data_IF_063766107113
#
_entry.id   IF_063766107113
#
_cell.length_a   1.000
_cell.length_b   1.000
_cell.length_c   1.000
_cell.angle_alpha   90.00
_cell.angle_beta   90.00
_cell.angle_gamma   90.00
#
_symmetry.space_group_name_H-M   'P 1'
#
loop_
_entity.id
_entity.type
_entity.pdbx_description
1 polymer ?
#
# COMPACT_ATOMS: atom_id res chain seq x y z
N UNK A 1 -14.11 -4.86 10.48
CA UNK A 1 -13.36 -5.00 9.17
C UNK A 1 -11.65 -5.67 9.79
N UNK A 2 -11.52 -6.25 8.77
CA UNK A 2 -10.49 -7.24 8.96
C UNK A 2 -9.12 -6.38 8.74
N UNK A 3 -8.85 -5.71 9.64
CA UNK A 3 -7.45 -4.56 9.24
C UNK A 3 -6.61 -6.29 9.41
N UNK A 4 -5.59 -5.84 8.15
CA UNK A 4 -4.80 -7.16 7.85
C UNK A 4 -3.83 -6.38 7.15
N UNK A 5 -2.82 -5.28 8.10
CA UNK A 5 -1.33 -5.27 7.77
C UNK A 5 -0.95 -6.44 6.77
N UNK A 6 0.03 -6.63 5.96
CA UNK A 6 0.43 -7.33 5.35
C UNK A 6 1.15 -8.14 5.79
N UNK A 7 0.71 -9.11 6.53
CA UNK A 7 2.01 -9.95 7.72
C UNK A 7 2.97 -10.97 6.84
N UNK A 8 4.28 -10.99 7.68
CA UNK A 8 5.53 -11.19 7.20
C UNK A 8 5.26 -12.34 6.58
N UNK A 9 4.66 -13.11 6.33
CA UNK A 9 4.74 -14.66 5.86
C UNK A 9 4.03 -14.48 4.52
N UNK A 10 3.49 -13.52 4.26
CA UNK A 10 3.03 -13.12 2.93
C UNK A 10 4.26 -12.60 2.01
N UNK A 11 4.93 -11.68 2.76
CA UNK A 11 6.14 -11.33 1.98
C UNK A 11 6.90 -12.41 1.39
N UNK A 12 7.49 -13.21 2.92
CA UNK A 12 8.50 -14.34 2.54
C UNK A 12 7.68 -15.43 1.03
N UNK A 13 6.50 -15.45 1.24
CA UNK A 13 5.71 -16.51 -0.17
C UNK A 13 5.72 -15.58 -1.19
N UNK A 14 6.00 -14.34 -1.55
CA UNK A 14 5.93 -13.49 -2.68
C UNK A 14 7.49 -13.34 -3.06
N UNK A 15 8.46 -13.72 -2.43
CA UNK A 15 9.79 -13.61 -2.48
C UNK A 15 10.05 -15.15 -3.10
N UNK A 16 9.81 -15.68 -2.52
CA UNK A 16 10.09 -17.31 -1.91
C UNK A 16 11.34 -17.43 -2.36
N UNK A 17 11.91 -18.86 -2.85
CA UNK A 17 13.70 -19.24 -2.73
C UNK A 17 14.34 -18.47 -3.62
N UNK A 18 14.20 -18.04 -4.34
CA UNK A 18 14.74 -17.06 -5.55
C UNK A 18 15.93 -16.12 -5.00
N UNK A 19 17.14 -15.84 -6.10
CA UNK A 19 17.85 -15.04 -5.61
C UNK A 19 17.77 -13.71 -6.21
N UNK A 20 16.76 -12.71 -6.01
CA UNK A 20 16.58 -11.43 -6.99
C UNK A 20 17.75 -10.62 -6.87
N UNK A 21 18.45 -10.17 -7.65
CA UNK A 21 19.08 -9.01 -7.72
C UNK A 21 17.94 -7.48 -7.83
N UNK A 22 17.01 -7.72 -8.50
CA UNK A 22 16.24 -6.10 -8.40
C UNK A 22 14.72 -6.77 -8.01
N UNK A 23 14.29 -6.16 -6.98
CA UNK A 23 13.08 -6.06 -6.65
C UNK A 23 12.54 -4.86 -6.71
N UNK A 24 11.36 -4.91 -7.75
CA UNK A 24 10.81 -3.74 -8.03
C UNK A 24 9.41 -3.43 -7.59
N UNK A 25 8.75 -3.22 -6.94
CA UNK A 25 7.62 -2.84 -5.81
C UNK A 25 7.05 -1.35 -5.94
N UNK A 26 5.50 -1.87 -5.69
CA UNK A 26 4.54 -0.68 -5.57
C UNK A 26 3.61 -0.63 -4.80
N UNK A 27 2.82 0.19 -3.83
CA UNK A 27 2.12 -0.02 -2.66
C UNK A 27 1.52 1.60 -2.40
N UNK A 28 0.04 1.44 -2.21
CA UNK A 28 -0.52 2.05 -1.46
C UNK A 28 -2.11 2.32 -1.84
N UNK A 29 -2.16 1.93 -3.30
CA UNK A 29 -3.86 1.95 -3.82
C UNK A 29 -4.94 1.28 -2.28
N UNK A 30 -4.64 0.32 -1.81
CA UNK A 30 -4.98 -0.52 -1.20
C UNK A 30 -5.31 0.94 0.13
N UNK A 31 -4.26 1.12 0.91
CA UNK A 31 -4.23 2.13 2.18
C UNK A 31 -5.23 3.08 1.93
N UNK A 32 -4.36 4.19 1.07
CA UNK A 32 -5.61 5.52 0.53
C UNK A 32 -7.24 4.81 0.04
N UNK A 33 -7.43 3.78 0.25
CA UNK A 33 -9.14 3.61 0.27
C UNK A 33 -10.17 3.88 1.13
N UNK A 34 -10.88 4.89 0.69
CA UNK A 34 -12.26 4.90 1.53
C UNK A 34 -13.04 3.59 1.55
N UNK A 35 -13.35 3.79 2.18
CA UNK A 35 -14.18 2.38 2.63
C UNK A 35 -15.66 2.73 3.67
N UNK A 36 -17.19 2.03 2.82
CA UNK A 36 -18.03 2.57 3.78
C UNK A 36 -19.02 0.97 3.58
N UNK A 37 -19.26 0.52 5.03
CA UNK A 37 -19.64 -1.17 4.77
C UNK A 37 -21.11 -1.40 3.96
N UNK A 38 -21.51 -0.05 4.00
CA UNK A 38 -23.14 0.10 3.24
C UNK A 38 -22.83 0.22 1.53
N UNK A 39 -21.91 0.74 1.56
CA UNK A 39 -21.34 1.01 0.00
C UNK A 39 -21.08 -0.48 -0.54
N UNK A 40 -22.18 -0.45 -1.80
CA UNK A 40 -22.27 -1.59 -3.13
C UNK A 40 -21.03 -1.62 -3.99
N UNK A 41 -20.46 -0.42 -4.15
CA UNK A 41 -19.44 -0.06 -5.29
C UNK A 41 -18.12 -1.39 -4.46
N UNK A 42 -17.34 -2.11 -5.23
CA UNK A 42 -15.94 -2.98 -5.64
C UNK A 42 -15.19 -2.64 -4.31
N UNK A 43 -15.24 -3.98 -3.09
CA UNK A 43 -14.60 -3.40 -2.07
C UNK A 43 -15.20 -2.41 -1.18
N UNK A 44 -16.27 -1.80 -1.22
CA UNK A 44 -17.10 -1.36 -0.46
C UNK A 44 -16.52 0.35 -0.66
N UNK A 45 -16.11 0.61 -1.57
CA UNK A 45 -15.99 2.03 -1.97
C UNK A 45 -16.97 3.40 -2.06
N UNK A 46 -16.20 3.96 -1.18
CA UNK A 46 -17.25 4.95 -0.74
C UNK A 46 -16.20 6.64 -0.17
N UNK A 47 -15.42 7.52 -1.50
CA UNK A 47 -14.80 8.56 -0.39
C UNK A 47 -15.32 9.46 -0.27
N UNK A 48 -16.52 9.36 0.23
CA UNK A 48 -17.76 10.68 0.88
C UNK A 48 -18.43 10.37 1.76
N UNK A 49 -18.51 9.13 2.31
CA UNK A 49 -19.18 8.76 3.56
C UNK A 49 -18.35 7.30 4.14
N UNK A 50 -16.90 7.01 3.41
CA UNK A 50 -16.22 6.24 4.00
C UNK A 50 -15.37 6.18 5.25
N UNK A 51 -14.17 5.43 5.20
CA UNK A 51 -13.16 6.04 6.30
C UNK A 51 -12.36 5.42 5.43
N UNK A 52 -10.86 6.07 5.86
CA UNK A 52 -9.51 5.76 4.72
C UNK A 52 -9.19 4.18 6.13
N UNK A 53 -8.42 3.62 4.82
CA UNK A 53 -8.35 2.17 5.21
C UNK A 53 -6.76 2.39 6.06
N UNK A 54 -6.42 2.83 5.77
CA UNK A 54 -5.31 3.20 6.55
C UNK A 54 -4.45 4.61 6.55
N UNK A 55 -4.50 5.63 7.70
CA UNK A 55 -3.91 6.94 7.60
C UNK A 55 -2.06 6.70 7.17
N UNK A 56 -1.69 8.02 6.84
CA UNK A 56 -0.60 8.29 6.05
C UNK A 56 0.84 7.47 7.18
N UNK A 57 0.12 7.63 8.58
CA UNK A 57 1.35 7.20 9.14
C UNK A 57 1.28 5.50 9.57
N UNK A 58 0.05 4.98 9.48
CA UNK A 58 0.23 3.60 9.21
C UNK A 58 0.67 2.64 8.16
N UNK A 59 0.36 3.88 7.11
CA UNK A 59 0.71 3.76 5.40
C UNK A 59 3.01 3.71 5.38
N UNK A 60 2.93 4.35 6.31
CA UNK A 60 4.61 4.72 6.21
C UNK A 60 4.70 3.26 7.30
N UNK A 61 4.46 3.14 8.56
CA UNK A 61 4.87 2.10 9.28
C UNK A 61 4.89 0.40 8.67
N UNK A 62 3.49 0.45 8.23
CA UNK A 62 3.45 -0.65 6.79
C UNK A 62 4.20 -1.21 5.66
N UNK A 63 4.83 0.40 5.29
CA UNK A 63 5.62 -0.09 3.87
C UNK A 63 6.93 0.46 4.65
N UNK A 64 7.49 0.52 5.48
CA UNK A 64 8.54 0.56 6.13
C UNK A 64 8.98 -1.38 7.25
N UNK A 65 7.72 -1.93 7.49
CA UNK A 65 8.01 -3.33 7.66
C UNK A 65 7.95 -4.17 6.28
N UNK A 66 7.42 -3.38 5.35
CA UNK A 66 7.60 -4.49 4.16
C UNK A 66 9.21 -4.63 3.85
N UNK A 67 9.73 -2.87 3.45
CA UNK A 67 10.74 -3.02 3.13
C UNK A 67 12.16 -3.64 4.10
N UNK A 68 12.06 -3.07 5.25
CA UNK A 68 12.52 -4.14 6.32
C UNK A 68 12.87 -5.72 6.03
N UNK A 69 11.47 -6.25 5.57
CA UNK A 69 11.41 -7.55 5.69
C UNK A 69 12.28 -7.88 4.30
N UNK A 70 11.96 -6.90 3.24
CA UNK A 70 12.69 -7.61 1.90
C UNK A 70 14.20 -7.26 2.10
N UNK A 71 14.59 -6.47 2.67
CA UNK A 71 16.13 -6.15 3.09
C UNK A 71 16.90 -7.54 4.27
N UNK A 72 15.92 -7.58 4.60
CA UNK A 72 16.34 -8.87 5.66
C UNK A 72 16.50 -10.15 4.92
N UNK A 73 15.38 -10.50 3.99
CA UNK A 73 15.52 -11.48 3.31
C UNK A 73 16.32 -11.95 2.07
N UNK A 74 16.78 -10.36 1.43
CA UNK A 74 17.68 -10.34 0.40
C UNK A 74 18.57 -9.39 0.47
N UNK A 75 19.63 -9.74 -0.71
CA UNK A 75 20.61 -8.98 -1.06
C UNK A 75 20.07 -8.13 -2.17
N UNK A 76 18.84 -7.84 -2.43
CA UNK A 76 18.53 -7.37 -4.29
C UNK A 76 18.43 -5.72 -4.06
N UNK A 77 18.67 -5.04 -5.23
CA UNK A 77 18.47 -3.80 -5.29
C UNK A 77 16.82 -3.64 -4.90
N UNK A 78 16.28 -2.86 -3.75
CA UNK A 78 14.73 -2.44 -4.04
C UNK A 78 14.80 -1.29 -5.09
N UNK A 79 13.55 -1.30 -5.32
CA UNK A 79 13.45 0.42 -6.08
C UNK A 79 11.32 0.31 -5.82
N UNK A 80 11.34 1.03 -5.11
CA UNK A 80 10.29 1.80 -4.68
C UNK A 80 9.48 2.71 -6.26
N UNK A 81 8.55 2.25 -6.59
CA UNK A 81 7.70 2.81 -7.72
C UNK A 81 6.10 3.65 -6.86
N UNK A 82 6.08 4.84 -7.41
CA UNK A 82 5.02 5.42 -6.87
C UNK A 82 3.74 5.05 -7.06
N UNK A 83 2.96 5.35 -6.26
CA UNK A 83 1.48 4.40 -6.09
C UNK A 83 0.72 5.07 -7.33
N UNK A 84 0.22 4.30 -8.16
CA UNK A 84 -0.48 4.12 -9.30
C UNK A 84 -1.60 5.47 -9.71
N UNK A 85 -1.99 6.17 -10.71
CA UNK A 85 -2.18 7.20 -10.74
C UNK A 85 -4.33 7.41 -10.14
N UNK A 86 -4.28 7.94 -9.32
CA UNK A 86 -5.94 7.72 -9.06
C UNK A 86 -7.18 8.84 -10.24
N UNK A 87 -7.44 8.74 -10.70
CA UNK A 87 -8.90 9.54 -11.71
C UNK A 87 -9.45 10.23 -10.53
N UNK A 88 -10.05 11.33 -11.23
CA UNK A 88 -10.73 12.45 -10.56
C UNK A 88 -11.89 11.87 -9.79
N UNK A 89 -12.93 10.87 -10.68
CA UNK A 89 -13.74 10.25 -10.79
C UNK A 89 -13.45 8.81 -9.58
N UNK A 90 -12.43 8.50 -9.47
CA UNK A 90 -12.39 7.10 -8.86
C UNK A 90 -13.14 7.25 -7.90
N UNK A 91 -13.94 5.73 -7.27
CA UNK A 91 -15.61 5.94 -6.08
C UNK A 91 -14.78 6.06 -4.45
N UNK A 92 -13.55 5.52 -4.51
CA UNK A 92 -12.76 5.18 -3.22
C UNK A 92 -12.04 6.35 -2.68
N UNK A 93 -11.20 7.18 -3.75
CA UNK A 93 -10.00 7.51 -3.59
C UNK A 93 -10.15 9.22 -4.25
N UNK A 94 -9.29 10.29 -3.19
CA UNK A 94 -9.04 11.62 -4.13
C UNK A 94 -7.83 11.62 -4.50
N UNK A 95 -7.94 12.07 -5.47
CA UNK A 95 -6.36 11.90 -6.79
C UNK A 95 -5.24 12.35 -5.60
N UNK A 96 -4.97 13.94 -4.56
CA UNK A 96 -4.65 14.03 -3.80
C UNK A 96 -3.75 13.28 -2.82
N UNK A 97 -4.90 12.19 -2.74
CA UNK A 97 -3.70 11.06 -1.42
C UNK A 97 -2.64 10.16 -1.76
N UNK A 98 -2.99 10.12 -3.16
CA UNK A 98 -1.80 9.21 -4.09
C UNK A 98 0.05 10.38 -4.08
N UNK A 99 -0.82 11.58 -4.08
CA UNK A 99 0.94 12.40 -3.65
C UNK A 99 1.19 12.90 -2.29
N UNK A 100 0.58 12.60 -1.03
CA UNK A 100 0.52 12.51 0.14
C UNK A 100 1.03 11.56 0.80
N UNK A 101 0.66 10.16 -0.07
CA UNK A 101 0.75 8.73 0.60
C UNK A 101 2.64 8.81 -0.22
N UNK A 102 2.73 8.79 -1.33
CA UNK A 102 4.01 8.81 -1.92
C UNK A 102 5.08 10.07 -1.58
N UNK A 103 5.10 11.00 -0.99
CA UNK A 103 5.87 11.69 -0.01
C UNK A 103 6.06 11.11 1.30
N UNK A 104 4.96 10.47 1.69
CA UNK A 104 5.20 9.46 2.73
C UNK A 104 6.19 8.37 2.70
N UNK A 105 6.63 7.49 1.71
CA UNK A 105 6.95 6.77 1.21
C UNK A 105 8.59 6.82 1.17
N UNK A 106 8.94 8.47 1.04
CA UNK A 106 10.59 9.06 0.66
C UNK A 106 11.12 9.23 1.89
N UNK A 107 10.38 9.20 3.25
CA UNK A 107 11.18 8.47 4.40
C UNK A 107 11.40 6.88 4.64
N UNK A 108 11.21 6.22 3.76
CA UNK A 108 11.39 5.00 3.89
C UNK A 108 12.21 3.98 3.50
#
# INVERSE_FOLDING_TARGET
MLNIQVPDWKVDEWIGDEKWDIIQFNWGLWDLCYRHPDSKVQGNRDKENGKITYTIDEYASNLDSIVTRLQTLTQAKLIFVTTTYVPENEAGRFKEDAIRYNDAAKGS
#
